data_IF_782978750171
#
_entry.id   IF_782978750171
#
_cell.length_a   1.000
_cell.length_b   1.000
_cell.length_c   1.000
_cell.angle_alpha   90.00
_cell.angle_beta   90.00
_cell.angle_gamma   90.00
#
_symmetry.space_group_name_H-M   'P 1'
#
loop_
_entity.id
_entity.type
_entity.pdbx_description
1 polymer ?
#
# COMPACT_ATOMS: atom_id res chain seq x y z
N UNK A 1 1.76 15.96 -10.71
CA UNK A 1 1.31 14.71 -10.75
C UNK A 1 1.19 13.84 -9.36
N UNK A 2 0.25 13.21 -9.02
CA UNK A 2 0.01 12.50 -7.52
C UNK A 2 0.74 11.20 -7.80
N UNK A 3 1.70 11.04 -6.44
CA UNK A 3 2.16 9.70 -6.27
C UNK A 3 1.32 9.33 -5.13
N UNK A 4 0.95 8.05 -5.43
CA UNK A 4 0.35 7.01 -4.33
C UNK A 4 1.65 5.87 -3.68
N UNK A 5 0.86 5.47 -2.75
CA UNK A 5 1.45 4.04 -1.97
C UNK A 5 0.58 3.09 -1.72
N UNK A 6 0.46 2.43 -2.80
CA UNK A 6 -0.78 1.15 -2.58
C UNK A 6 -0.66 -0.21 -0.89
N UNK A 7 -1.60 0.24 -0.50
CA UNK A 7 -2.25 -0.69 0.86
C UNK A 7 -2.47 -2.27 0.34
N UNK A 8 -1.69 -3.28 0.88
CA UNK A 8 -1.54 -4.46 0.44
C UNK A 8 -3.36 -4.96 -0.32
N UNK A 9 -4.30 -4.70 0.89
CA UNK A 9 -5.50 -4.80 -0.15
C UNK A 9 -5.89 -4.83 -1.23
N UNK A 10 -5.39 -3.62 -2.23
CA UNK A 10 -5.37 -3.40 -3.00
C UNK A 10 -4.43 -4.17 -3.70
N UNK A 11 -3.31 -4.42 -3.88
CA UNK A 11 -2.69 -5.43 -4.52
C UNK A 11 -3.26 -7.23 -4.82
N UNK A 12 -3.76 -7.39 -3.24
CA UNK A 12 -4.43 -8.13 -3.45
C UNK A 12 -5.87 -8.77 -4.08
N UNK A 13 -6.65 -7.59 -4.06
CA UNK A 13 -7.80 -7.07 -4.97
C UNK A 13 -7.01 -7.63 -6.36
N UNK A 14 -6.30 -6.75 -7.25
CA UNK A 14 -5.77 -6.93 -8.48
C UNK A 14 -5.39 -8.38 -8.87
N UNK A 15 -4.70 -8.48 -7.91
CA UNK A 15 -4.16 -10.59 -8.00
C UNK A 15 -5.21 -11.04 -8.41
N UNK A 16 -6.71 -11.08 -7.53
CA UNK A 16 -7.16 -11.78 -7.47
C UNK A 16 -8.53 -11.39 -8.72
N UNK A 17 -7.93 -10.65 -9.36
CA UNK A 17 -8.77 -10.36 -10.66
C UNK A 17 -9.82 -9.24 -10.62
N UNK A 18 -10.08 -8.67 -9.77
CA UNK A 18 -10.71 -7.56 -9.33
C UNK A 18 -10.64 -6.25 -10.00
N UNK A 19 -12.04 -6.25 -11.27
CA UNK A 19 -11.72 -5.19 -11.92
C UNK A 19 -11.68 -3.57 -11.70
N UNK A 20 -12.20 -3.27 -10.46
CA UNK A 20 -11.44 -1.83 -9.99
C UNK A 20 -10.42 -1.26 -9.41
N UNK A 21 -9.49 -2.42 -8.90
CA UNK A 21 -8.28 -2.91 -8.76
C UNK A 21 -7.16 -2.87 -9.84
N UNK A 22 -7.56 -2.97 -10.86
CA UNK A 22 -7.01 -2.68 -12.17
C UNK A 22 -7.06 -1.12 -12.33
N UNK A 23 -8.25 -0.96 -12.71
CA UNK A 23 -8.79 0.98 -13.07
C UNK A 23 -7.83 1.42 -12.23
N UNK A 24 -7.62 1.49 -11.02
CA UNK A 24 -6.88 2.47 -9.81
C UNK A 24 -5.57 2.10 -10.43
N UNK A 25 -4.90 0.80 -10.61
CA UNK A 25 -3.38 0.91 -10.89
C UNK A 25 -3.21 1.68 -12.41
N UNK A 26 -4.25 1.34 -12.96
CA UNK A 26 -3.66 1.76 -14.47
C UNK A 26 -4.06 3.32 -14.48
N UNK A 27 -4.11 4.06 -13.52
CA UNK A 27 -4.53 5.60 -13.38
C UNK A 27 -2.81 6.11 -12.90
N UNK A 28 -1.94 4.93 -12.77
CA UNK A 28 -0.54 6.14 -12.42
C UNK A 28 0.45 5.11 -13.28
N UNK A 29 1.21 5.51 -14.69
CA UNK A 29 1.94 5.22 -15.08
C UNK A 29 2.79 5.47 -15.49
N UNK A 30 3.85 5.77 -14.35
CA UNK A 30 4.60 5.94 -13.98
C UNK A 30 5.65 5.67 -12.94
N UNK A 31 6.61 4.25 -13.25
CA UNK A 31 7.19 3.86 -11.97
C UNK A 31 7.20 4.50 -10.62
N UNK A 32 7.31 5.90 -10.82
CA UNK A 32 8.02 6.36 -9.49
C UNK A 32 6.42 6.88 -9.13
N UNK A 33 5.57 6.63 -10.00
CA UNK A 33 4.07 7.24 -9.60
C UNK A 33 3.66 6.11 -8.49
N UNK A 34 4.31 5.01 -8.41
CA UNK A 34 3.37 4.21 -7.51
C UNK A 34 4.52 3.61 -6.98
N UNK A 35 4.12 3.25 -5.21
CA UNK A 35 5.12 2.83 -4.45
C UNK A 35 4.30 1.91 -3.42
N UNK A 36 5.07 0.97 -2.56
CA UNK A 36 4.62 0.44 -1.67
C UNK A 36 5.77 -0.06 -0.61
N UNK A 37 4.95 -0.21 0.35
CA UNK A 37 5.72 -0.21 1.38
C UNK A 37 6.43 -1.98 1.80
N UNK A 38 7.45 -1.73 2.40
CA UNK A 38 8.40 -3.30 2.34
C UNK A 38 7.31 -4.60 3.18
N UNK A 39 6.50 -3.69 4.04
CA UNK A 39 5.64 -4.74 4.67
C UNK A 39 4.58 -5.26 3.80
N UNK A 40 3.95 -4.58 2.61
CA UNK A 40 2.77 -4.39 1.82
C UNK A 40 3.67 -5.97 0.66
N UNK A 41 4.76 -5.20 0.33
CA UNK A 41 5.74 -6.60 -0.11
C UNK A 41 5.97 -8.01 -0.07
N UNK A 42 6.16 -7.78 1.43
CA UNK A 42 6.09 -8.73 2.32
C UNK A 42 4.76 -9.70 2.67
N UNK A 43 3.67 -9.27 2.86
CA UNK A 43 2.01 -9.66 3.33
C UNK A 43 2.03 -10.10 1.71
N UNK A 44 2.03 -9.37 0.46
CA UNK A 44 1.82 -10.20 -0.90
C UNK A 44 2.37 -11.71 -1.12
N UNK A 45 3.73 -11.28 -0.98
CA UNK A 45 4.34 -12.50 -1.18
C UNK A 45 4.35 -13.71 0.11
N UNK A 46 3.86 -13.82 0.87
CA UNK A 46 3.55 -14.53 1.73
C UNK A 46 2.09 -15.62 1.61
N UNK A 47 1.37 -14.71 0.34
CA UNK A 47 0.29 -15.57 0.63
C UNK A 47 0.57 -16.16 -1.36
N UNK A 48 2.15 -16.14 -1.62
CA UNK A 48 1.97 -17.32 -2.97
C UNK A 48 2.02 -18.49 -2.59
N UNK A 49 2.01 -19.50 -3.76
CA UNK A 49 2.56 -20.57 -3.63
C UNK A 49 3.51 -20.76 -4.90
N UNK A 50 4.39 -22.33 -4.97
CA UNK A 50 5.86 -22.32 -5.51
C UNK A 50 5.41 -21.73 -6.77
N UNK A 51 3.61 -22.10 -7.79
CA UNK A 51 3.77 -22.08 -9.12
C UNK A 51 3.73 -20.21 -9.11
N UNK A 52 2.61 -19.09 -7.82
CA UNK A 52 2.68 -18.17 -8.59
C UNK A 52 3.84 -17.40 -8.09
N UNK A 53 4.60 -18.13 -7.32
CA UNK A 53 5.72 -16.69 -6.59
C UNK A 53 6.50 -15.71 -7.90
N UNK A 54 6.90 -16.40 -8.55
CA UNK A 54 7.51 -15.87 -9.93
C UNK A 54 6.91 -14.89 -10.21
N UNK A 55 5.32 -14.94 -10.75
CA UNK A 55 4.84 -13.99 -11.53
C UNK A 55 4.31 -13.17 -10.68
N UNK A 56 3.91 -13.33 -9.37
CA UNK A 56 3.72 -12.19 -8.23
C UNK A 56 4.96 -11.34 -8.10
N UNK A 57 6.38 -11.77 -8.12
CA UNK A 57 7.40 -11.32 -7.60
C UNK A 57 7.52 -10.05 -8.78
N UNK A 58 6.92 -10.72 -10.46
CA UNK A 58 7.47 -10.03 -11.42
C UNK A 58 6.18 -8.43 -11.27
N UNK A 59 5.49 -8.44 -11.00
CA UNK A 59 4.15 -8.18 -10.85
C UNK A 59 4.79 -6.89 -9.63
N UNK A 60 5.09 -7.10 -8.42
CA UNK A 60 5.59 -6.70 -7.48
C UNK A 60 6.67 -5.48 -8.29
N UNK A 61 7.55 -5.75 -8.83
CA UNK A 61 9.10 -5.61 -9.36
C UNK A 61 8.76 -3.74 -10.27
N UNK A 62 7.23 -3.39 -10.77
CA UNK A 62 6.55 -2.41 -11.49
C UNK A 62 6.24 -1.44 -10.03
N UNK A 63 6.35 -2.00 -9.33
CA UNK A 63 6.15 -0.98 -7.77
C UNK A 63 7.72 -0.32 -7.07
N UNK A 64 8.14 0.59 -7.27
CA UNK A 64 8.69 1.78 -6.50
C UNK A 64 8.62 0.77 -4.54
N UNK A 65 9.82 -0.05 -4.07
CA UNK A 65 9.29 -0.35 -2.60
C UNK A 65 10.23 0.20 -1.67
N UNK A 66 9.85 1.10 -0.53
CA UNK A 66 10.47 1.71 -0.02
C UNK A 66 10.29 1.37 1.50
N UNK A 67 11.80 1.12 2.12
CA UNK A 67 11.95 0.40 3.40
C UNK A 67 11.09 0.92 4.31
N UNK A 68 11.61 0.50 5.35
CA UNK A 68 11.35 1.09 7.09
C UNK A 68 12.60 1.74 7.95
N UNK A 69 12.77 3.02 7.07
CA UNK A 69 14.13 3.64 8.07
C UNK A 69 13.42 4.14 9.26
N UNK A 70 14.73 4.84 9.84
CA UNK A 70 14.52 5.46 11.14
C UNK A 70 13.27 6.30 11.32
N UNK A 71 13.24 7.08 9.93
CA UNK A 71 11.73 7.90 9.81
C UNK A 71 10.46 7.63 9.94
N UNK A 72 10.59 6.35 8.90
CA UNK A 72 9.33 5.85 8.93
C UNK A 72 8.71 4.52 10.07
N UNK A 73 9.84 4.38 10.83
CA UNK A 73 9.85 3.60 12.42
C UNK A 73 9.27 4.58 13.04
N UNK A 74 9.87 5.72 13.45
CA UNK A 74 9.52 6.85 14.67
C UNK A 74 7.83 7.13 13.99
N UNK A 75 7.86 7.71 12.92
CA UNK A 75 5.99 7.97 12.09
C UNK A 75 5.33 6.81 12.99
N UNK A 76 5.85 5.73 12.68
CA UNK A 76 4.64 4.25 12.65
C UNK A 76 4.42 4.12 14.03
N UNK A 77 5.40 4.77 15.15
CA UNK A 77 5.01 4.40 16.67
C UNK A 77 4.11 6.03 17.18
N UNK A 78 4.21 6.83 16.40
CA UNK A 78 3.15 7.60 17.11
C UNK A 78 2.38 7.54 16.35
N UNK A 79 1.38 6.80 14.89
CA UNK A 79 0.24 6.42 14.68
C UNK A 79 0.02 5.74 15.29
N UNK A 80 0.86 4.64 15.62
CA UNK A 80 0.01 3.52 16.06
C UNK A 80 -0.43 4.04 17.84
N UNK A 81 0.32 4.67 18.56
CA UNK A 81 0.05 5.32 19.87
C UNK A 81 -1.32 5.89 19.45
N UNK A 82 -1.69 7.14 18.65
CA UNK A 82 -2.67 8.00 18.15
C UNK A 82 -3.71 7.56 17.56
N UNK A 83 -3.47 6.19 16.75
CA UNK A 83 -4.74 5.70 16.65
C UNK A 83 -4.87 4.19 16.67
N UNK A 84 -4.85 3.89 17.38
CA UNK A 84 -4.94 2.52 17.97
C UNK A 84 -5.31 1.52 16.77
N UNK A 85 -4.69 1.74 15.46
CA UNK A 85 -4.47 0.81 14.40
C UNK A 85 -3.69 -0.11 14.73
N UNK A 86 -3.41 -1.62 13.86
CA UNK A 86 -2.23 -2.00 13.62
C UNK A 86 -0.95 -1.89 13.57
N UNK A 87 0.02 -2.44 14.28
CA UNK A 87 1.48 -1.61 13.60
C UNK A 87 2.21 -1.95 12.06
N UNK A 88 1.59 -2.96 11.37
CA UNK A 88 1.59 -3.06 10.29
C UNK A 88 1.10 -1.52 8.94
N UNK A 89 -0.75 -1.75 9.63
CA UNK A 89 -0.82 -0.87 8.90
C UNK A 89 -0.63 0.89 9.03
N UNK A 90 0.06 0.87 10.34
CA UNK A 90 1.00 1.98 10.75
C UNK A 90 2.33 2.51 9.77
N UNK A 91 2.77 1.43 9.62
CA UNK A 91 4.07 1.20 8.92
C UNK A 91 3.38 1.74 7.36
N UNK A 92 2.30 0.80 6.88
CA UNK A 92 2.44 1.57 5.81
C UNK A 92 1.73 3.14 5.49
N UNK A 93 1.02 3.38 6.70
CA UNK A 93 0.38 4.97 6.65
C UNK A 93 1.75 5.56 6.64
N UNK A 94 2.68 5.58 7.35
CA UNK A 94 3.72 6.25 7.89
C UNK A 94 4.83 6.13 6.91
N UNK A 95 4.94 5.14 6.05
CA UNK A 95 5.71 5.20 4.69
C UNK A 95 5.34 6.20 3.87
N UNK A 96 3.72 6.34 3.64
CA UNK A 96 2.77 7.45 2.58
C UNK A 96 3.53 8.98 3.33
N UNK A 97 2.83 9.37 4.59
CA UNK A 97 3.21 10.43 5.17
C UNK A 97 4.67 10.78 5.00
N UNK A 98 5.70 9.95 4.88
CA UNK A 98 7.10 10.41 5.14
C UNK A 98 7.62 10.19 3.58
N UNK A 99 7.02 10.15 2.77
CA UNK A 99 7.29 9.99 1.34
C UNK A 99 6.22 10.82 0.72
N UNK A 100 5.68 11.80 0.96
CA UNK A 100 4.54 12.76 0.56
C UNK A 100 3.45 11.94 -0.46
N UNK A 101 3.32 10.97 -0.37
CA UNK A 101 2.35 9.85 -1.22
C UNK A 101 1.13 9.82 -0.63
N UNK A 102 -0.02 9.61 -1.56
CA UNK A 102 -1.09 9.70 -0.84
C UNK A 102 -1.53 7.83 -0.28
N UNK A 103 -1.99 7.71 0.50
CA UNK A 103 -2.26 6.44 0.68
C UNK A 103 -3.40 5.83 0.01
N UNK A 104 -3.46 4.64 -0.52
CA UNK A 104 -4.25 3.84 -1.75
C UNK A 104 -4.96 2.94 -1.17
N UNK A 105 -5.87 2.48 -0.20
CA UNK A 105 -6.76 1.46 0.27
C UNK A 105 -8.37 1.30 0.26
N UNK A 106 -8.96 0.46 0.44
CA UNK A 106 -9.99 -0.14 0.33
C UNK A 106 -10.48 0.13 1.95
N UNK A 107 -9.77 0.23 3.25
CA UNK A 107 -9.68 -0.40 4.52
C UNK A 107 -9.85 0.93 4.87
N UNK A 108 -11.63 0.85 5.26
CA UNK A 108 -12.00 2.54 5.51
C UNK A 108 -12.46 1.83 7.43
N UNK A 109 -12.11 0.70 7.36
CA UNK A 109 -12.14 0.48 9.33
C UNK A 109 -11.08 1.27 9.71
N UNK A 110 -10.04 1.14 9.09
CA UNK A 110 -8.72 1.73 9.85
C UNK A 110 -8.13 2.97 9.61
N UNK A 111 -8.37 3.12 8.38
CA UNK A 111 -8.21 4.86 8.05
C UNK A 111 -9.44 5.35 7.09
N UNK A 112 -9.86 6.35 8.10
CA UNK A 112 -11.00 7.54 7.75
C UNK A 112 -10.83 8.29 6.00
N UNK A 113 -11.74 7.81 5.93
CA UNK A 113 -11.55 7.96 3.97
C UNK A 113 -11.86 9.78 4.18
N UNK A 114 -12.01 10.42 4.79
CA UNK A 114 -11.87 11.86 5.02
C UNK A 114 -10.60 12.46 5.96
N UNK A 115 -9.46 11.59 6.13
CA UNK A 115 -8.41 11.94 6.69
C UNK A 115 -7.56 12.77 5.27
N UNK A 116 -6.72 13.28 5.77
CA UNK A 116 -5.89 13.53 4.65
C UNK A 116 -5.19 13.02 4.27
N UNK A 117 -4.26 12.77 3.26
CA UNK A 117 -3.79 11.55 2.54
C UNK A 117 -4.30 10.53 2.08
N UNK A 118 -5.54 9.90 2.57
CA UNK A 118 -5.99 8.66 2.04
C UNK A 118 -7.19 8.99 1.04
N UNK A 119 -7.01 7.97 0.21
CA UNK A 119 -8.11 7.66 -1.27
C UNK A 119 -8.54 6.34 -0.72
N UNK A 120 -9.74 6.14 -0.95
CA UNK A 120 -10.49 5.24 -1.11
C UNK A 120 -11.42 5.12 -2.86
N UNK A 121 -10.76 4.23 -3.46
CA UNK A 121 -10.82 3.93 -5.06
C UNK A 121 -12.27 3.21 -5.31
N UNK A 122 -12.45 2.43 -4.34
CA UNK A 122 -13.69 1.19 -4.68
C UNK A 122 -13.80 0.92 -3.14
N UNK A 123 -15.68 0.69 -3.33
CA UNK A 123 -15.66 -0.26 -2.11
C UNK A 123 -16.31 -1.97 -3.06
N UNK A 124 -16.28 -3.20 -2.17
CA UNK A 124 -17.06 -4.22 -2.53
C UNK A 124 -17.36 -4.42 -1.62
#
# INVERSE_FOLDING_TARGET
MVKALFDTNILIDYLNGITAAKTELDRYTGKDDKAISVVTWMEVLVGTTPETDNATRGFLAGFQSLPIDAQVASRSVEIRKNHKIKLPDAIVWATAQVHGRILVTRNTKDFAEDEPGIRVPYRL
#
